data_IF_022674893482
#
_entry.id   IF_022674893482
#
_cell.length_a   1.000
_cell.length_b   1.000
_cell.length_c   1.000
_cell.angle_alpha   90.00
_cell.angle_beta   90.00
_cell.angle_gamma   90.00
#
_symmetry.space_group_name_H-M   'P 1'
#
loop_
_entity.id
_entity.type
_entity.pdbx_description
1 polymer ?
#
# COMPACT_ATOMS: atom_id res chain seq x y z
N UNK A 1 5.87 15.37 -6.82
CA UNK A 1 5.02 13.74 -6.68
C UNK A 1 6.16 12.53 -6.00
N UNK A 2 5.53 11.39 -5.24
CA UNK A 2 6.71 10.62 -4.72
C UNK A 2 5.81 9.23 -5.75
N UNK A 3 4.85 8.68 -6.08
CA UNK A 3 4.25 7.57 -6.63
C UNK A 3 3.40 7.72 -7.52
N UNK A 4 3.08 6.87 -8.23
CA UNK A 4 1.86 6.90 -9.42
C UNK A 4 1.35 5.52 -9.59
N UNK A 5 0.19 5.28 -9.39
CA UNK A 5 -0.59 4.17 -9.73
C UNK A 5 -0.28 3.36 -11.12
N UNK A 6 -0.16 2.48 -10.88
CA UNK A 6 0.26 0.88 -12.10
C UNK A 6 -0.79 0.89 -12.95
N UNK A 7 -1.91 1.30 -12.63
CA UNK A 7 -3.36 1.30 -13.69
C UNK A 7 -4.07 2.32 -13.43
N UNK A 8 -5.02 2.30 -14.86
CA UNK A 8 -6.03 3.28 -14.84
C UNK A 8 -7.41 3.43 -13.31
N UNK A 9 -8.08 4.19 -13.17
CA UNK A 9 -7.30 5.96 -13.61
C UNK A 9 -5.76 6.06 -13.06
N UNK A 10 -4.94 6.80 -13.75
CA UNK A 10 -3.36 7.28 -12.89
C UNK A 10 -3.73 7.97 -12.26
N UNK A 11 -3.05 7.77 -10.98
CA UNK A 11 -3.03 8.73 -9.78
C UNK A 11 -1.78 9.04 -9.31
N UNK A 12 -1.41 10.23 -8.79
CA UNK A 12 -0.28 10.47 -8.13
C UNK A 12 -0.22 11.55 -7.29
N UNK A 13 0.78 10.80 -6.06
CA UNK A 13 0.26 11.43 -5.29
C UNK A 13 1.78 11.93 -4.73
N UNK A 14 1.62 12.86 -3.46
CA UNK A 14 2.97 13.30 -3.09
C UNK A 14 3.00 14.11 -2.02
N UNK A 15 4.10 15.32 -1.78
CA UNK A 15 4.17 16.36 -0.53
C UNK A 15 2.50 17.12 -0.63
N UNK A 16 2.61 17.60 0.72
CA UNK A 16 1.33 18.20 1.18
C UNK A 16 -0.08 18.13 0.69
N UNK A 17 -0.26 16.96 1.08
CA UNK A 17 -1.04 16.17 0.25
C UNK A 17 -1.63 16.23 -1.23
N UNK A 18 -1.19 16.61 -1.68
CA UNK A 18 -1.61 16.94 -2.98
C UNK A 18 -1.67 15.64 -3.78
N UNK A 19 -2.61 15.55 -4.42
CA UNK A 19 -2.62 14.24 -5.77
C UNK A 19 -3.38 14.93 -6.95
N UNK A 20 -2.31 14.20 -8.02
CA UNK A 20 -3.52 14.14 -9.54
C UNK A 20 -3.63 13.03 -10.17
N UNK A 21 -4.98 12.91 -10.77
CA UNK A 21 -5.30 12.21 -11.71
C UNK A 21 -5.76 12.38 -12.77
N UNK A 22 -5.63 11.35 -13.88
CA UNK A 22 -5.95 11.35 -15.46
C UNK A 22 -6.64 9.71 -15.67
N UNK A 23 -7.69 9.61 -16.91
CA UNK A 23 -7.67 8.31 -17.41
C UNK A 23 -7.06 7.85 -18.52
N UNK A 24 -6.36 9.06 -19.43
CA UNK A 24 -5.90 9.23 -20.56
C UNK A 24 -3.95 9.08 -20.66
N UNK A 25 -3.46 9.61 -19.51
CA UNK A 25 -2.37 10.60 -19.47
C UNK A 25 -2.09 11.59 -19.81
N UNK A 26 -2.99 12.16 -20.15
CA UNK A 26 -3.31 13.54 -21.32
C UNK A 26 -2.97 15.03 -20.42
N UNK A 27 -4.45 14.99 -19.86
CA UNK A 27 -4.85 15.56 -18.68
C UNK A 27 -4.71 15.27 -17.46
N UNK A 28 -4.34 16.11 -16.55
CA UNK A 28 -4.15 15.63 -15.10
C UNK A 28 -5.12 16.99 -14.55
N UNK A 29 -6.24 16.31 -13.83
CA UNK A 29 -6.42 16.91 -12.49
C UNK A 29 -5.75 16.95 -11.04
N UNK A 30 -6.10 17.96 -10.88
CA UNK A 30 -5.11 17.95 -9.26
C UNK A 30 -6.51 18.30 -8.42
N UNK A 31 -6.03 17.98 -7.52
CA UNK A 31 -6.64 17.98 -5.67
C UNK A 31 -5.68 17.59 -4.33
N UNK A 32 -6.64 17.96 -3.10
CA UNK A 32 -5.97 17.38 -1.94
C UNK A 32 -6.78 16.55 -1.38
N UNK A 33 -6.08 15.57 -0.57
CA UNK A 33 -6.11 14.61 0.33
C UNK A 33 -6.87 14.61 1.50
N UNK A 34 -6.55 16.35 2.00
CA UNK A 34 -7.35 16.84 3.28
C UNK A 34 -6.55 16.66 4.52
N UNK A 35 -6.05 16.20 4.71
CA UNK A 35 -4.72 15.60 5.97
C UNK A 35 -4.08 16.82 6.17
N UNK A 36 -4.12 18.14 5.93
CA UNK A 36 -3.35 19.58 6.62
C UNK A 36 -1.94 19.34 4.79
N UNK A 37 -1.44 20.17 4.57
CA UNK A 37 -0.45 20.88 4.39
C UNK A 37 1.09 19.74 4.58
N UNK A 38 1.09 19.37 5.73
CA UNK A 38 2.17 18.78 6.08
C UNK A 38 2.47 17.12 5.70
N UNK A 39 1.65 16.63 5.32
CA UNK A 39 1.57 14.65 4.95
C UNK A 39 2.17 14.70 3.77
N UNK A 40 2.91 14.07 3.51
CA UNK A 40 3.52 13.42 1.67
C UNK A 40 3.28 12.03 2.06
N UNK A 41 2.14 11.71 0.55
CA UNK A 41 1.98 10.56 0.62
C UNK A 41 3.06 10.36 -0.65
N UNK A 42 3.43 8.41 0.42
CA UNK A 42 4.40 7.89 -0.61
C UNK A 42 4.12 6.87 -1.54
N UNK A 43 2.75 6.25 -1.27
CA UNK A 43 2.24 5.20 -1.98
C UNK A 43 0.80 5.25 -2.63
N UNK A 44 0.51 4.74 -3.86
CA UNK A 44 -0.89 5.23 -4.09
C UNK A 44 -1.16 3.84 -4.75
N UNK A 45 -2.47 3.18 -4.79
CA UNK A 45 -2.55 1.87 -5.39
C UNK A 45 -3.89 2.25 -5.91
N UNK A 46 -4.65 1.78 -7.24
CA UNK A 46 -5.90 1.34 -7.73
C UNK A 46 -6.60 0.30 -7.73
N UNK A 47 -7.39 0.21 -7.35
CA UNK A 47 -8.40 -1.43 -7.18
C UNK A 47 -9.65 -1.41 -8.19
N UNK A 48 -9.91 -2.16 -8.99
CA UNK A 48 -11.15 -2.59 -9.67
C UNK A 48 -12.10 -3.57 -9.59
N UNK A 49 -12.92 -3.85 -8.62
CA UNK A 49 -13.64 -4.27 -8.36
C UNK A 49 -14.61 -5.20 -9.47
N UNK A 50 -14.53 -4.31 -10.39
CA UNK A 50 -15.47 -5.16 -11.51
C UNK A 50 -16.67 -4.83 -11.37
N UNK A 51 -17.29 -3.56 -10.49
CA UNK A 51 -18.49 -2.78 -10.72
C UNK A 51 -17.50 -1.47 -11.36
N UNK A 52 -18.61 -0.33 -11.94
CA UNK A 52 -18.56 0.53 -12.05
C UNK A 52 -17.36 1.93 -11.03
N UNK A 53 -17.10 1.21 -9.92
CA UNK A 53 -16.61 2.51 -8.98
C UNK A 53 -15.20 1.66 -9.16
N UNK A 54 -13.98 2.30 -9.35
CA UNK A 54 -12.24 2.06 -8.94
C UNK A 54 -12.56 2.85 -7.93
N UNK A 55 -11.89 2.17 -6.62
CA UNK A 55 -11.16 2.34 -5.53
C UNK A 55 -9.46 2.96 -5.95
N UNK A 56 -9.64 4.06 -4.84
CA UNK A 56 -8.09 4.67 -4.98
C UNK A 56 -7.65 4.24 -3.22
N UNK A 57 -6.52 4.16 -3.09
CA UNK A 57 -5.87 4.05 -1.40
C UNK A 57 -4.34 4.98 -1.75
N UNK A 58 -4.32 5.87 -1.08
CA UNK A 58 -3.07 6.73 -1.02
C UNK A 58 -2.36 6.40 0.54
N UNK A 59 -1.51 6.32 0.78
CA UNK A 59 -0.65 6.21 2.00
C UNK A 59 0.51 6.59 2.18
N UNK A 60 1.26 7.09 3.13
CA UNK A 60 2.40 7.84 3.48
C UNK A 60 2.34 7.79 5.15
N UNK A 61 3.04 9.47 5.39
CA UNK A 61 3.86 9.50 6.67
C UNK A 61 3.04 9.84 7.73
N UNK A 62 3.33 9.85 8.94
CA UNK A 62 2.75 9.37 9.81
C UNK A 62 2.17 8.56 10.54
N UNK A 63 1.91 7.72 9.46
CA UNK A 63 0.81 6.50 9.59
C UNK A 63 -0.42 6.77 8.34
N UNK A 64 -0.04 7.94 7.77
CA UNK A 64 -1.41 8.18 6.90
C UNK A 64 -1.97 7.34 5.72
N UNK A 65 -3.41 7.22 5.97
CA UNK A 65 -3.82 5.67 5.05
C UNK A 65 -5.30 6.37 4.65
N UNK A 66 -5.69 6.86 3.40
CA UNK A 66 -6.85 7.16 2.81
C UNK A 66 -7.17 6.31 1.76
N UNK A 67 -8.48 6.42 1.40
CA UNK A 67 -9.20 6.03 0.38
C UNK A 67 -10.35 7.21 -0.13
N UNK A 68 -10.55 7.12 -1.67
CA UNK A 68 -11.49 7.51 -2.26
C UNK A 68 -11.84 6.43 -3.86
N UNK A 69 -13.29 7.13 -4.07
CA UNK A 69 -13.88 6.37 -5.33
C UNK A 69 -13.29 7.04 -6.84
N UNK A 70 -12.69 6.57 -7.56
CA UNK A 70 -12.48 7.60 -9.01
C UNK A 70 -13.70 7.08 -10.04
N UNK A 71 -14.33 8.24 -10.40
CA UNK A 71 -15.56 7.85 -11.46
C UNK A 71 -15.05 8.78 -12.54
N UNK A 72 -14.95 7.82 -13.91
CA UNK A 72 -14.35 8.16 -14.86
C UNK A 72 -12.91 9.35 -14.59
N UNK A 73 -13.23 10.39 -14.60
CA UNK A 73 -12.01 11.39 -13.96
C UNK A 73 -11.57 12.04 -13.33
N UNK A 74 -12.73 12.31 -12.32
CA UNK A 74 -12.97 12.57 -11.41
C UNK A 74 -12.83 11.70 -9.74
N UNK A 75 -12.31 11.85 -9.07
CA UNK A 75 -12.13 11.34 -7.58
C UNK A 75 -12.71 11.73 -6.33
N UNK A 76 -13.81 11.31 -6.00
CA UNK A 76 -14.77 11.35 -4.70
C UNK A 76 -13.85 12.02 -3.40
N UNK A 77 -14.57 12.77 -2.89
CA UNK A 77 -13.47 13.09 -1.60
C UNK A 77 -12.83 11.97 -1.02
N UNK A 78 -11.64 12.19 -0.20
CA UNK A 78 -10.87 11.31 0.51
C UNK A 78 -11.43 10.80 1.65
N UNK A 79 -11.21 9.97 2.29
CA UNK A 79 -11.93 9.19 3.51
C UNK A 79 -10.54 8.89 4.11
N UNK A 80 -10.20 8.94 5.41
CA UNK A 80 -9.24 8.35 6.40
C UNK A 80 -9.86 6.82 6.53
N UNK A 81 -8.84 5.96 6.41
CA UNK A 81 -8.42 4.97 7.23
C UNK A 81 -7.74 4.78 8.95
N UNK A 82 -8.76 4.29 9.43
CA UNK A 82 -7.80 4.04 11.07
C UNK A 82 -7.02 2.73 10.86
N UNK A 83 -6.09 3.04 11.87
CA UNK A 83 -5.09 1.41 11.71
C UNK A 83 -5.88 1.07 13.22
N UNK A 84 -5.44 -0.71 12.86
CA UNK A 84 -6.03 -1.67 14.43
C UNK A 84 -4.57 -2.24 14.10
N UNK A 85 -4.35 -2.50 15.41
CA UNK A 85 -3.14 -3.42 16.14
C UNK A 85 -4.00 -4.54 16.09
N UNK A 86 -3.71 -5.81 15.03
CA UNK A 86 -4.45 -7.07 15.85
C UNK A 86 -3.50 -8.22 16.78
N UNK A 87 -3.91 -7.94 18.18
CA UNK A 87 -3.47 -8.58 19.31
C UNK A 87 -4.26 -10.18 18.72
N UNK A 88 -3.50 -11.42 18.89
CA UNK A 88 -3.41 -12.38 18.84
C UNK A 88 -3.83 -12.92 20.28
N UNK A 89 -4.86 -13.24 20.45
CA UNK A 89 -5.26 -13.83 21.31
C UNK A 89 -5.30 -15.33 21.37
N UNK A 90 -4.76 -16.43 22.22
CA UNK A 90 -4.81 -18.05 21.57
C UNK A 90 -6.30 -17.75 22.40
N UNK A 91 -6.92 -18.49 21.17
CA UNK A 91 -8.55 -19.02 21.46
C UNK A 91 -9.53 -18.10 21.68
N UNK A 92 -10.79 -17.20 20.64
CA UNK A 92 -11.67 -16.47 20.86
C UNK A 92 -11.59 -15.62 20.71
N UNK A 93 -12.16 -14.67 20.02
CA UNK A 93 -12.08 -13.10 19.59
C UNK A 93 -11.32 -12.39 19.39
N UNK A 94 -10.79 -12.13 18.06
CA UNK A 94 -9.97 -11.29 17.65
C UNK A 94 -10.70 -9.86 18.14
N UNK A 95 -10.08 -9.16 19.01
CA UNK A 95 -10.18 -7.86 19.74
C UNK A 95 -9.59 -7.10 18.80
N UNK A 96 -9.53 -6.27 17.83
CA UNK A 96 -8.83 -5.16 17.35
C UNK A 96 -9.11 -3.88 17.97
N UNK A 97 -7.68 -3.21 17.80
CA UNK A 97 -7.58 -1.70 19.07
C UNK A 97 -7.09 -1.48 18.03
N UNK A 98 -7.96 0.16 18.41
CA UNK A 98 -7.25 1.02 17.47
C UNK A 98 -5.07 1.39 18.11
N UNK A 99 -4.77 1.34 17.04
CA UNK A 99 -3.09 1.74 17.17
C UNK A 99 -2.91 3.23 16.95
N UNK A 100 -3.51 3.76 18.22
CA UNK A 100 -2.83 5.01 18.30
C UNK A 100 -1.35 5.14 18.28
N UNK A 101 -0.52 4.33 18.30
CA UNK A 101 0.68 4.22 18.74
C UNK A 101 2.03 4.18 17.36
N UNK A 102 0.96 3.50 15.96
CA UNK A 102 1.82 3.50 14.73
C UNK A 102 2.09 5.05 14.16
N UNK A 103 3.33 5.14 14.13
CA UNK A 103 4.05 6.84 13.55
C UNK A 103 4.46 6.81 12.77
N UNK A 104 5.04 5.22 12.08
CA UNK A 104 5.84 5.30 10.96
C UNK A 104 5.27 5.54 9.89
N UNK A 105 6.29 5.58 8.54
CA UNK A 105 5.63 5.98 7.21
C UNK A 105 4.98 4.60 6.65
N UNK A 106 3.98 4.78 5.89
CA UNK A 106 3.96 3.86 4.52
C UNK A 106 4.77 4.31 3.39
N UNK A 107 5.46 3.59 2.39
CA UNK A 107 6.08 3.90 1.40
C UNK A 107 5.51 2.93 0.11
N UNK A 108 4.31 1.77 0.21
CA UNK A 108 3.51 1.20 -0.59
C UNK A 108 2.38 0.85 -0.41
N UNK A 109 1.69 0.18 -1.45
CA UNK A 109 0.38 -0.48 -1.25
C UNK A 109 -0.33 -0.83 -2.59
N UNK A 110 -0.49 -1.81 -2.04
CA UNK A 110 -1.03 -2.54 -3.46
C UNK A 110 -2.33 -3.46 -3.22
N UNK A 111 -3.27 -3.49 -3.99
CA UNK A 111 -4.75 -4.05 -4.18
C UNK A 111 -4.67 -5.59 -4.68
N UNK A 112 -5.23 -6.91 -4.38
CA UNK A 112 -5.79 -7.95 -4.87
C UNK A 112 -7.50 -8.05 -4.86
N UNK A 113 -7.29 -7.99 -6.07
CA UNK A 113 -9.10 -7.84 -6.80
C UNK A 113 -10.02 -9.44 -6.19
N UNK A 114 -9.35 -10.71 -6.36
CA UNK A 114 -10.30 -11.85 -6.25
C UNK A 114 -10.68 -11.55 -4.42
N UNK A 115 -9.93 -11.15 -3.36
CA UNK A 115 -9.96 -11.19 -2.32
C UNK A 115 -10.36 -10.13 -1.52
N UNK A 116 -10.40 -8.89 -2.48
CA UNK A 116 -10.65 -7.57 -2.09
C UNK A 116 -9.55 -7.06 -1.28
N UNK A 117 -8.69 -7.11 -1.30
CA UNK A 117 -7.79 -7.42 0.09
C UNK A 117 -6.34 -6.42 -0.33
N UNK A 118 -6.25 -4.72 0.56
CA UNK A 118 -5.20 -4.27 0.58
C UNK A 118 -4.58 -4.18 1.48
N UNK A 119 -2.98 -4.01 0.91
CA UNK A 119 -1.62 -4.25 1.91
C UNK A 119 -1.47 -3.33 1.82
N UNK A 120 -0.81 -2.59 2.76
CA UNK A 120 -0.07 -1.55 2.88
C UNK A 120 1.32 -1.96 3.59
N UNK A 121 2.44 -1.60 3.17
CA UNK A 121 3.91 -2.24 3.76
C UNK A 121 4.58 -0.20 4.03
N UNK A 122 5.45 -0.26 4.85
CA UNK A 122 6.39 0.90 5.51
C UNK A 122 7.59 0.65 6.45
N UNK A 123 7.50 1.65 7.01
CA UNK A 123 8.69 1.74 8.14
C UNK A 123 8.81 0.40 9.23
N UNK A 124 9.95 0.44 9.50
CA UNK A 124 10.20 -1.05 10.66
C UNK A 124 9.68 -1.99 10.32
N UNK A 125 9.17 -2.54 9.10
CA UNK A 125 8.59 -4.11 9.03
C UNK A 125 7.17 -3.78 9.08
N UNK A 126 6.61 -2.76 9.05
CA UNK A 126 5.19 -2.53 9.19
C UNK A 126 4.81 -3.11 8.21
N UNK A 127 3.41 -3.75 8.29
CA UNK A 127 1.90 -4.12 7.14
C UNK A 127 0.87 -4.19 7.95
N UNK A 128 0.13 -3.22 6.55
CA UNK A 128 -1.19 -3.26 7.48
C UNK A 128 -2.57 -3.87 6.32
N UNK A 129 -3.11 -4.56 6.63
CA UNK A 129 -4.30 -5.30 5.22
C UNK A 129 -5.69 -4.71 6.02
N UNK A 130 -6.68 -4.16 5.10
CA UNK A 130 -7.70 -4.63 5.04
C UNK A 130 -8.35 -5.23 3.80
N UNK A 131 -10.10 -6.00 4.10
CA UNK A 131 -10.23 -6.08 3.18
C UNK A 131 -11.51 -5.51 2.97
N UNK A 132 -12.15 -5.72 1.75
CA UNK A 132 -13.03 -4.93 1.15
C UNK A 132 -12.92 -2.94 0.88
N UNK A 133 -13.91 -2.83 0.46
CA UNK A 133 -13.68 -1.36 0.15
C UNK A 133 -14.51 -0.67 1.37
N UNK A 134 -15.36 -1.13 1.66
CA UNK A 134 -16.37 -0.31 2.61
C UNK A 134 -15.23 -0.29 4.17
N UNK A 135 -14.30 -1.36 4.13
CA UNK A 135 -13.53 -1.25 5.34
C UNK A 135 -13.31 0.47 6.32
N UNK A 136 -13.56 0.39 7.30
CA UNK A 136 -13.03 1.38 7.64
C UNK A 136 -12.06 1.55 8.22
N UNK A 137 -11.17 0.40 8.26
CA UNK A 137 -9.88 0.32 9.10
C UNK A 137 -9.05 -0.87 8.80
N UNK A 138 -7.75 -0.85 9.09
CA UNK A 138 -6.67 -1.62 8.55
C UNK A 138 -5.86 -2.03 9.67
N UNK A 139 -5.21 -3.68 9.31
CA UNK A 139 -5.38 -4.45 10.86
C UNK A 139 -3.51 -4.53 10.32
N UNK A 140 -2.71 -4.29 11.30
CA UNK A 140 -1.50 -4.64 11.45
C UNK A 140 -0.89 -6.07 11.29
N UNK A 141 0.09 -6.79 10.53
CA UNK A 141 0.03 -7.91 10.45
C UNK A 141 1.50 -7.98 11.33
N UNK A 142 2.21 -9.31 11.52
CA UNK A 142 3.41 -9.42 11.71
C UNK A 142 4.20 -9.83 10.64
N UNK A 143 5.24 -9.04 10.11
CA UNK A 143 6.19 -8.73 8.74
C UNK A 143 7.31 -9.89 8.97
N UNK A 144 7.25 -10.64 10.61
CA UNK A 144 9.17 -10.83 10.70
C UNK A 144 10.25 -10.23 10.69
N UNK A 145 10.39 -9.14 9.93
CA UNK A 145 11.37 -7.68 9.77
C UNK A 145 11.21 -6.69 10.26
N UNK A 146 12.37 -6.02 10.83
CA UNK A 146 11.94 -5.05 11.30
C UNK A 146 13.00 -4.09 10.12
N UNK A 147 13.61 -4.34 8.93
CA UNK A 147 13.84 -3.45 7.98
C UNK A 147 12.89 -2.63 7.10
N UNK A 148 12.81 -1.90 6.78
CA UNK A 148 11.92 -1.00 5.98
C UNK A 148 11.49 -1.56 4.76
N UNK A 149 10.11 -1.57 4.61
CA UNK A 149 9.57 -2.24 3.45
C UNK A 149 8.84 -1.06 2.58
N UNK A 150 10.01 -1.00 1.55
CA UNK A 150 9.98 -0.05 -0.12
C UNK A 150 8.58 0.43 -0.76
N UNK A 151 8.77 -1.11 -0.79
CA UNK A 151 7.45 -1.69 -1.82
C UNK A 151 6.56 -3.29 -1.96
N UNK A 152 5.34 -3.07 -2.82
CA UNK A 152 5.16 -4.43 -2.46
C UNK A 152 4.01 -4.48 -3.56
N UNK A 153 3.95 -5.84 -3.83
CA UNK A 153 3.41 -6.08 -5.12
C UNK A 153 2.94 -7.34 -5.48
N UNK A 154 1.57 -7.71 -6.15
CA UNK A 154 0.50 -8.75 -6.22
C UNK A 154 1.11 -9.17 -7.38
N UNK A 155 1.30 -10.88 -7.52
CA UNK A 155 1.28 -11.41 -8.78
C UNK A 155 1.35 -13.26 -8.56
N UNK A 156 0.90 -13.94 -9.54
CA UNK A 156 1.42 -15.68 -9.06
C UNK A 156 0.00 -15.96 -7.76
N UNK A 157 -0.65 -15.07 -7.69
CA UNK A 157 -1.57 -15.76 -6.32
C UNK A 157 -0.38 -15.38 -5.46
N UNK A 158 0.44 -14.33 -5.16
CA UNK A 158 1.61 -14.52 -3.71
C UNK A 158 1.76 -12.51 -3.92
N UNK A 159 1.60 -12.13 -2.57
CA UNK A 159 2.11 -10.71 -2.37
C UNK A 159 3.78 -10.74 -2.12
N UNK A 160 4.46 -10.13 -2.30
CA UNK A 160 6.02 -9.80 -2.29
C UNK A 160 6.18 -8.77 -2.03
N UNK A 161 6.48 -8.14 -1.18
CA UNK A 161 6.75 -6.97 -0.27
C UNK A 161 8.80 -6.93 -0.26
N UNK A 162 9.53 -5.64 -0.79
CA UNK A 162 10.83 -5.47 -0.98
C UNK A 162 11.17 -4.05 -0.36
N UNK A 163 12.28 -4.73 0.37
CA UNK A 163 13.18 -3.00 1.19
C UNK A 163 14.46 -3.19 1.71
N UNK A 164 14.74 -2.40 2.55
CA UNK A 164 16.09 -2.60 3.00
C UNK A 164 17.04 -3.53 3.44
N UNK A 165 18.05 -3.66 3.27
CA UNK A 165 19.27 -4.55 3.58
C UNK A 165 18.87 -6.06 2.96
N UNK A 166 18.16 -5.45 1.54
CA UNK A 166 17.91 -6.98 0.81
C UNK A 166 16.81 -7.50 1.56
N UNK A 167 15.77 -7.44 2.18
CA UNK A 167 14.62 -7.68 2.50
C UNK A 167 13.36 -8.32 1.61
N UNK A 168 12.72 -9.83 1.46
CA UNK A 168 11.84 -9.71 0.76
C UNK A 168 11.02 -11.15 1.58
N UNK A 169 9.82 -9.96 1.60
CA UNK A 169 9.06 -11.18 2.37
C UNK A 169 7.69 -11.53 1.42
N UNK A 170 6.93 -12.70 1.44
CA UNK A 170 5.89 -13.00 0.56
C UNK A 170 5.08 -13.43 1.87
N UNK A 171 3.51 -13.73 1.07
CA UNK A 171 2.78 -14.17 1.65
C UNK A 171 1.46 -14.03 0.53
N UNK A 172 1.06 -15.44 1.00
CA UNK A 172 0.05 -15.81 -0.42
C UNK A 172 -1.72 -15.55 -0.17
N UNK A 173 -1.76 -14.81 1.68
CA UNK A 173 -3.07 -14.39 1.52
C UNK A 173 -2.66 -12.64 2.01
N UNK A 174 -1.79 -11.91 2.32
CA UNK A 174 -1.64 -10.79 3.19
C UNK A 174 -1.89 -10.56 4.24
N UNK A 175 -1.87 -11.75 5.21
CA UNK A 175 -2.14 -11.95 6.53
C UNK A 175 -0.98 -12.74 7.45
N UNK A 176 -0.56 -13.79 6.61
CA UNK A 176 0.65 -14.88 7.09
C UNK A 176 1.98 -14.02 5.96
N UNK A 177 3.32 -14.18 6.81
CA UNK A 177 4.14 -13.67 6.06
C UNK A 177 5.54 -14.12 6.54
N UNK A 178 5.85 -14.80 5.42
CA UNK A 178 7.64 -15.37 5.20
C UNK A 178 8.62 -14.62 4.59
N UNK A 179 9.80 -14.75 5.25
CA UNK A 179 11.14 -14.49 4.42
C UNK A 179 11.43 -15.51 3.24
N UNK A 180 11.99 -14.35 1.88
CA UNK A 180 12.90 -14.91 1.17
C UNK A 180 13.75 -14.63 1.09
N UNK A 181 14.77 -15.35 0.06
CA UNK A 181 16.16 -14.97 0.20
C UNK A 181 16.14 -14.04 -0.95
N UNK A 182 17.07 -12.95 -1.19
CA UNK A 182 17.25 -11.96 -1.80
C UNK A 182 18.41 -12.23 -2.76
N UNK A 183 19.49 -12.89 -2.14
CA UNK A 183 21.26 -13.07 -2.36
C UNK A 183 21.68 -11.45 -2.44
N UNK A 184 21.38 -10.94 -1.66
CA UNK A 184 21.69 -9.26 -1.39
C UNK A 184 21.59 -8.50 -0.23
N UNK A 185 22.62 -7.70 -0.33
CA UNK A 185 22.31 -7.26 0.95
C UNK A 185 22.07 -5.17 0.75
N UNK A 186 21.90 -5.29 -0.56
CA UNK A 186 21.39 -4.14 -1.01
C UNK A 186 20.12 -3.36 -0.63
N UNK A 187 19.88 -2.28 -0.95
CA UNK A 187 18.24 -1.95 -0.67
C UNK A 187 17.33 -1.73 -1.65
N UNK A 188 16.81 -2.91 -1.50
CA UNK A 188 15.38 -2.94 -2.72
C UNK A 188 14.26 -1.95 -2.41
N UNK A 189 14.56 -1.19 -3.50
CA UNK A 189 13.36 0.03 -3.68
C UNK A 189 11.99 0.42 -4.73
N UNK A 190 11.91 -0.62 -5.44
CA UNK A 190 10.72 -1.24 -6.01
C UNK A 190 10.43 -2.63 -6.53
N UNK A 191 9.55 -2.96 -6.71
CA UNK A 191 9.00 -4.52 -7.19
C UNK A 191 7.86 -4.25 -8.47
N UNK A 192 7.99 -4.40 -9.43
CA UNK A 192 6.79 -4.90 -10.23
C UNK A 192 6.37 -6.42 -10.40
N UNK A 193 5.35 -6.86 -11.02
CA UNK A 193 4.82 -7.89 -11.96
C UNK A 193 4.10 -7.77 -13.13
N UNK A 194 5.42 -8.31 -14.03
CA UNK A 194 5.40 -7.97 -15.36
C UNK A 194 3.89 -9.35 -16.50
N UNK A 195 3.47 -10.01 -15.18
CA UNK A 195 2.71 -11.03 -15.75
C UNK A 195 2.95 -12.43 -16.35
N UNK A 196 4.62 -12.50 -15.84
CA UNK A 196 4.95 -13.62 -16.02
C UNK A 196 6.20 -14.22 -14.76
N UNK A 197 6.73 -13.01 -13.98
CA UNK A 197 7.53 -12.80 -13.49
C UNK A 197 7.96 -11.57 -12.69
N UNK A 198 8.37 -11.47 -11.02
CA UNK A 198 8.26 -10.59 -10.11
C UNK A 198 10.03 -9.80 -10.87
N UNK A 199 9.85 -8.21 -10.86
CA UNK A 199 10.80 -7.31 -11.37
C UNK A 199 10.90 -7.02 -10.24
N UNK A 200 12.33 -6.96 -9.35
CA UNK A 200 13.09 -6.08 -7.95
C UNK A 200 14.08 -5.07 -8.73
N UNK A 201 14.11 -4.19 -8.18
CA UNK A 201 14.99 -2.61 -9.10
C UNK A 201 15.36 -2.33 -7.24
N UNK A 202 16.89 -1.82 -6.88
CA UNK A 202 17.46 -1.76 -5.64
C UNK A 202 18.97 -1.17 -5.88
N UNK A 203 19.65 -0.16 -4.78
CA UNK A 203 20.60 0.20 -5.03
C UNK A 203 21.94 -0.84 -5.47
N UNK A 204 22.94 0.20 -5.93
CA UNK A 204 23.97 -0.49 -6.60
C UNK A 204 24.00 -1.33 -8.12
N UNK A 205 22.70 -1.30 -8.29
CA UNK A 205 22.49 -1.72 -9.92
C UNK A 205 21.92 -3.20 -9.47
N UNK A 206 21.49 -3.60 -8.14
CA UNK A 206 20.22 -4.90 -7.87
C UNK A 206 19.52 -4.40 -8.89
#
# INVERSE_FOLDING_TARGET
>A
FRAISKQEPYVAVGASSFYMNTKSGTFWERGRIGFGDTITFNGVGVGDSGTSDVHVMAVGDFASMARAVAIGNSISAWTPIDLFEQRQIPAINQVSTFDSTYTGNFNGVVWERTRDTWVAVGAAGSIFTTVGLTSTGAFSQFSGTLETLNAVCYGQSEYIAVGNGGAIIASNDGFAWSDKVSNTVNDLNDIIYDGDRFIVVGDSGT
#
